data_IF_010723979846
#
_entry.id   IF_010723979846
#
_cell.length_a   1.000
_cell.length_b   1.000
_cell.length_c   1.000
_cell.angle_alpha   90.00
_cell.angle_beta   90.00
_cell.angle_gamma   90.00
#
_symmetry.space_group_name_H-M   'P 1'
#
loop_
_entity.id
_entity.type
_entity.pdbx_description
1 polymer ?
#
# COMPACT_ATOMS: atom_id res chain seq x y z
N UNK A 1 -19.62 9.29 -7.13
CA UNK A 1 -20.58 7.93 -7.34
C UNK A 1 -20.34 7.37 -8.79
N UNK A 2 -20.90 7.79 -9.72
CA UNK A 2 -20.29 7.38 -11.55
C UNK A 2 -19.09 6.61 -11.81
N UNK A 3 -17.94 7.46 -11.89
CA UNK A 3 -16.56 7.25 -12.06
C UNK A 3 -15.72 5.86 -10.95
N UNK A 4 -16.98 5.44 -9.97
CA UNK A 4 -16.18 4.53 -9.10
C UNK A 4 -16.39 3.42 -9.80
N UNK A 5 -17.96 2.80 -10.20
CA UNK A 5 -18.58 1.97 -10.76
C UNK A 5 -17.95 1.45 -12.08
N UNK A 6 -16.73 2.57 -12.88
CA UNK A 6 -16.54 2.20 -14.41
C UNK A 6 -15.55 1.41 -14.43
N UNK A 7 -14.55 2.16 -13.46
CA UNK A 7 -12.90 1.43 -12.83
C UNK A 7 -13.41 -0.11 -12.27
N UNK A 8 -14.42 -0.60 -11.63
CA UNK A 8 -15.20 -1.78 -11.05
C UNK A 8 -15.38 -2.61 -12.30
N UNK A 9 -16.04 -2.03 -13.42
CA UNK A 9 -16.18 -2.88 -14.51
C UNK A 9 -15.54 -3.01 -15.64
N UNK A 10 -14.66 -1.64 -15.73
CA UNK A 10 -13.56 -2.07 -16.35
C UNK A 10 -12.38 -2.88 -16.16
N UNK A 11 -11.89 -3.26 -15.17
CA UNK A 11 -11.34 -4.28 -14.58
C UNK A 11 -11.56 -6.23 -14.76
N UNK A 12 -12.45 -6.71 -15.24
CA UNK A 12 -13.19 -7.71 -15.66
C UNK A 12 -13.32 -8.21 -17.31
N UNK A 13 -12.50 -7.07 -17.60
CA UNK A 13 -12.79 -7.08 -19.09
C UNK A 13 -11.19 -6.94 -19.47
N UNK A 14 -10.62 -7.67 -20.45
CA UNK A 14 -9.14 -8.01 -21.16
C UNK A 14 -8.95 -6.47 -22.38
N UNK A 15 -9.09 -5.76 -21.47
CA UNK A 15 -8.67 -4.27 -22.75
C UNK A 15 -7.47 -3.58 -23.18
N UNK A 16 -7.07 -3.70 -24.60
CA UNK A 16 -5.81 -3.13 -24.72
C UNK A 16 -5.97 -1.68 -24.94
N UNK A 17 -5.64 -0.77 -24.29
CA UNK A 17 -6.09 0.63 -24.83
C UNK A 17 -5.05 1.24 -25.94
N UNK A 18 -5.67 0.85 -26.94
CA UNK A 18 -4.90 1.32 -28.38
C UNK A 18 -4.73 3.18 -28.62
N UNK A 19 -4.06 4.09 -28.55
CA UNK A 19 -3.62 5.33 -28.16
C UNK A 19 -3.40 5.96 -29.27
N UNK A 20 -4.48 6.63 -30.02
CA UNK A 20 -3.93 7.47 -31.25
C UNK A 20 -4.21 9.22 -31.40
N UNK A 21 -3.16 9.86 -31.22
CA UNK A 21 -2.75 10.94 -31.61
C UNK A 21 -3.67 12.09 -32.06
N UNK A 22 -4.15 12.92 -31.22
CA UNK A 22 -5.02 14.14 -32.02
C UNK A 22 -6.13 14.50 -31.42
N UNK A 23 -7.47 15.08 -32.15
CA UNK A 23 -8.18 16.28 -31.66
C UNK A 23 -9.38 15.70 -30.61
N UNK A 24 -9.51 14.17 -30.19
CA UNK A 24 -9.74 14.03 -29.11
C UNK A 24 -8.94 13.73 -28.10
N UNK A 25 -7.56 13.21 -28.26
CA UNK A 25 -6.71 13.18 -26.98
C UNK A 25 -5.75 14.44 -26.54
N UNK A 26 -5.91 15.59 -26.69
CA UNK A 26 -5.53 16.91 -27.07
C UNK A 26 -4.77 16.94 -25.25
N UNK A 27 -5.28 16.16 -24.19
CA UNK A 27 -5.36 16.43 -22.83
C UNK A 27 -4.37 15.37 -22.94
N UNK A 28 -4.15 13.98 -23.28
CA UNK A 28 -3.19 13.34 -23.03
C UNK A 28 -1.80 13.85 -23.86
N UNK A 29 -1.97 14.40 -24.66
CA UNK A 29 -0.97 14.81 -25.76
C UNK A 29 -0.33 15.90 -24.94
N UNK A 30 -1.29 16.80 -24.73
CA UNK A 30 -0.27 18.14 -23.21
C UNK A 30 0.39 17.42 -22.55
N UNK A 31 -0.14 16.42 -21.83
CA UNK A 31 0.53 15.79 -20.71
C UNK A 31 1.71 15.17 -20.93
N UNK A 32 1.98 14.25 -22.24
CA UNK A 32 2.66 13.58 -22.36
C UNK A 32 4.03 14.52 -23.06
N UNK A 33 4.00 15.87 -23.43
CA UNK A 33 4.65 16.96 -23.68
C UNK A 33 5.24 17.74 -22.44
N UNK A 34 5.02 17.02 -21.55
CA UNK A 34 6.15 17.68 -19.89
C UNK A 34 7.30 16.82 -20.18
N UNK A 35 7.97 17.63 -19.95
CA UNK A 35 9.55 17.10 -20.02
C UNK A 35 9.62 16.27 -18.68
N UNK A 36 10.43 15.27 -18.75
CA UNK A 36 10.55 14.19 -17.47
C UNK A 36 12.03 15.17 -16.63
N UNK A 37 11.35 16.27 -15.89
CA UNK A 37 11.57 16.85 -14.93
C UNK A 37 11.93 15.94 -14.16
N UNK A 38 12.85 15.90 -12.57
CA UNK A 38 12.94 14.94 -12.01
C UNK A 38 12.02 14.93 -11.22
N UNK A 39 11.29 14.31 -11.00
CA UNK A 39 9.89 13.84 -10.19
C UNK A 39 10.03 14.35 -9.04
N UNK A 40 11.00 14.25 -8.47
CA UNK A 40 10.94 14.73 -7.30
C UNK A 40 10.94 16.14 -6.97
N UNK A 41 11.07 17.12 -8.55
CA UNK A 41 11.60 18.38 -8.07
C UNK A 41 10.27 19.07 -8.46
N UNK A 42 9.30 18.24 -9.39
CA UNK A 42 8.08 18.19 -9.51
C UNK A 42 6.82 18.24 -8.62
N UNK A 43 7.53 17.51 -7.81
CA UNK A 43 6.52 16.83 -6.31
C UNK A 43 6.48 17.88 -5.68
N UNK A 44 8.20 17.85 -4.97
CA UNK A 44 8.26 19.53 -3.95
C UNK A 44 8.11 20.47 -4.34
N UNK A 45 8.45 20.81 -5.63
CA UNK A 45 7.85 22.63 -6.47
C UNK A 45 6.55 22.74 -6.93
N UNK A 46 5.23 22.46 -6.16
CA UNK A 46 4.34 22.07 -6.57
C UNK A 46 3.80 22.36 -5.22
N UNK A 47 3.06 23.94 -4.63
CA UNK A 47 2.65 24.14 -3.48
C UNK A 47 0.95 23.17 -3.56
N UNK A 48 0.32 23.10 -4.16
CA UNK A 48 -0.80 22.29 -3.88
C UNK A 48 -0.83 20.45 -4.02
N UNK A 49 0.09 20.26 -4.75
CA UNK A 49 0.70 18.95 -4.90
C UNK A 49 0.75 18.76 -3.08
N UNK A 50 2.01 19.11 -2.91
CA UNK A 50 2.39 18.81 -1.22
C UNK A 50 1.83 19.21 -0.52
N UNK A 51 0.62 20.43 -0.01
CA UNK A 51 -0.66 20.42 0.41
C UNK A 51 -1.46 19.35 0.27
N UNK A 52 -1.79 18.29 -0.99
CA UNK A 52 -2.25 17.48 -1.25
C UNK A 52 -1.55 15.85 -0.17
N UNK A 53 -0.28 16.05 -0.46
CA UNK A 53 0.58 14.66 -0.03
C UNK A 53 0.45 14.96 1.44
N UNK A 54 0.48 16.27 2.48
CA UNK A 54 0.46 16.16 3.61
C UNK A 54 -0.64 16.26 4.39
N UNK A 55 -2.03 16.77 3.41
CA UNK A 55 -3.51 16.20 3.83
C UNK A 55 -3.65 14.64 4.12
N UNK A 56 -3.08 14.03 3.07
CA UNK A 56 -2.78 12.47 3.06
C UNK A 56 -1.76 11.48 3.47
N UNK A 57 -1.32 12.27 4.48
CA UNK A 57 0.21 11.49 5.60
C UNK A 57 0.75 11.13 4.48
N UNK A 58 1.45 11.77 3.47
CA UNK A 58 2.16 11.35 2.30
C UNK A 58 3.42 12.09 2.52
N UNK A 59 4.42 11.90 2.80
CA UNK A 59 6.15 12.15 2.79
C UNK A 59 6.93 11.37 2.00
N UNK A 60 7.52 12.55 0.92
CA UNK A 60 8.65 12.14 0.45
C UNK A 60 10.00 12.06 0.98
N UNK A 61 10.41 11.05 1.50
CA UNK A 61 11.85 10.47 1.49
C UNK A 61 13.16 10.74 0.17
N UNK A 62 13.60 11.81 -0.14
CA UNK A 62 14.41 11.57 -0.71
C UNK A 62 16.08 11.07 0.31
N UNK A 63 16.22 10.45 -0.54
CA UNK A 63 17.85 9.51 -0.11
C UNK A 63 18.95 10.19 -0.10
N UNK A 64 19.55 9.92 0.58
CA UNK A 64 21.29 10.78 0.83
C UNK A 64 22.24 11.02 -0.29
N UNK A 65 22.03 10.04 -1.49
CA UNK A 65 22.60 10.14 -2.32
C UNK A 65 21.71 10.66 -3.47
N UNK A 66 22.45 11.88 -4.54
CA UNK A 66 21.85 12.00 -5.56
C UNK A 66 21.25 10.89 -6.76
N UNK A 67 19.93 10.36 -6.90
CA UNK A 67 19.46 9.17 -7.62
C UNK A 67 18.24 10.21 -8.15
N UNK A 68 17.83 9.73 -9.79
CA UNK A 68 16.95 9.76 -10.70
C UNK A 68 15.86 9.29 -9.91
N UNK A 69 14.93 9.86 -9.14
CA UNK A 69 13.21 9.05 -8.79
C UNK A 69 12.36 8.72 -10.20
N UNK A 70 13.19 7.24 -10.66
CA UNK A 70 12.82 6.54 -11.99
C UNK A 70 11.07 6.22 -11.45
N UNK A 71 10.75 5.91 -10.00
CA UNK A 71 9.11 6.00 -9.79
C UNK A 71 9.10 6.14 -8.10
N UNK A 72 8.07 6.62 -8.00
CA UNK A 72 7.24 6.47 -6.63
C UNK A 72 5.90 5.62 -6.35
N UNK A 73 6.23 4.64 -5.37
CA UNK A 73 5.69 4.06 -4.53
C UNK A 73 5.59 3.84 -3.22
N UNK A 74 4.39 4.32 -3.24
CA UNK A 74 4.00 4.33 -1.93
C UNK A 74 3.32 2.73 -1.21
N UNK A 75 4.62 2.77 0.29
CA UNK A 75 3.98 1.37 0.73
C UNK A 75 3.59 1.72 2.65
N UNK A 76 2.78 1.37 2.60
CA UNK A 76 2.15 1.57 3.87
C UNK A 76 3.28 1.30 4.97
N UNK A 77 3.18 2.26 5.78
CA UNK A 77 4.21 2.14 6.95
C UNK A 77 3.67 0.76 8.17
N UNK A 78 2.62 0.74 8.33
CA UNK A 78 2.01 -0.57 8.30
C UNK A 78 2.88 -1.71 8.71
N UNK A 79 2.93 -2.18 7.46
CA UNK A 79 3.54 -3.45 7.28
C UNK A 79 5.33 -3.64 7.31
N UNK A 80 5.73 -2.64 7.86
CA UNK A 80 7.23 -2.26 8.60
C UNK A 80 6.90 -2.55 10.18
N UNK A 81 5.55 -1.68 10.56
CA UNK A 81 5.53 -1.83 12.09
C UNK A 81 5.06 -2.98 12.50
N UNK A 82 4.52 -3.51 11.19
CA UNK A 82 4.15 -5.31 11.59
C UNK A 82 5.32 -5.98 11.57
N UNK A 83 6.14 -6.00 10.82
CA UNK A 83 7.30 -6.46 10.97
C UNK A 83 7.94 -6.68 12.11
N UNK A 84 8.59 -5.67 12.52
CA UNK A 84 9.19 -4.93 13.83
C UNK A 84 7.97 -5.94 14.95
N UNK A 85 7.04 -5.60 14.71
CA UNK A 85 6.22 -6.37 16.07
C UNK A 85 6.32 -7.71 15.44
N UNK A 86 6.53 -8.40 14.79
CA UNK A 86 6.56 -9.78 14.22
C UNK A 86 7.66 -10.29 15.00
N UNK A 87 9.04 -9.30 14.85
CA UNK A 87 10.30 -10.31 15.69
C UNK A 87 10.49 -9.45 16.67
N UNK A 88 9.62 -8.44 17.51
CA UNK A 88 9.61 -8.65 18.61
C UNK A 88 8.87 -9.47 19.53
N UNK A 89 7.89 -10.53 18.90
CA UNK A 89 6.91 -11.36 19.51
C UNK A 89 7.79 -12.77 19.15
N UNK A 90 8.09 -13.66 20.64
CA UNK A 90 8.77 -14.53 20.60
C UNK A 90 8.12 -16.00 20.35
N UNK A 91 6.70 -15.90 19.91
CA UNK A 91 6.04 -16.65 19.39
C UNK A 91 6.18 -16.72 17.78
N UNK A 92 5.42 -15.78 17.18
CA UNK A 92 5.83 -15.58 16.15
C UNK A 92 7.47 -15.73 14.79
N UNK A 93 8.86 -15.78 15.94
CA UNK A 93 9.94 -15.81 15.75
C UNK A 93 10.13 -17.13 15.57
N UNK A 94 9.42 -17.94 16.43
CA UNK A 94 9.34 -19.57 16.49
C UNK A 94 8.77 -20.28 15.14
N UNK A 95 7.12 -19.53 14.60
CA UNK A 95 6.75 -19.99 13.74
C UNK A 95 8.04 -19.74 12.75
N UNK A 96 8.32 -18.73 12.67
CA UNK A 96 9.35 -18.08 11.62
C UNK A 96 10.50 -18.94 11.18
N UNK A 97 10.96 -19.91 12.36
CA UNK A 97 11.82 -20.43 12.58
C UNK A 97 11.17 -22.44 12.08
N UNK A 98 10.20 -22.16 12.44
CA UNK A 98 9.47 -23.55 11.75
C UNK A 98 9.67 -23.65 10.50
N UNK A 99 8.97 -22.26 9.70
CA UNK A 99 8.62 -21.82 7.91
C UNK A 99 10.11 -22.57 7.64
N UNK A 100 11.22 -21.86 8.31
CA UNK A 100 12.53 -22.75 7.76
C UNK A 100 13.46 -23.49 7.79
N UNK A 101 12.20 -24.07 8.52
CA UNK A 101 12.81 -25.66 8.75
C UNK A 101 12.00 -26.79 7.69
N UNK A 102 10.86 -26.07 6.93
CA UNK A 102 10.12 -26.79 6.18
C UNK A 102 8.81 -27.41 6.92
N UNK A 103 8.82 -27.04 8.38
CA UNK A 103 7.79 -27.67 9.28
C UNK A 103 6.30 -26.55 9.40
N UNK A 104 6.24 -25.95 8.99
CA UNK A 104 5.58 -25.02 9.08
C UNK A 104 4.52 -25.04 7.70
N UNK A 105 3.44 -25.42 8.27
CA UNK A 105 1.97 -26.11 7.40
C UNK A 105 1.90 -24.68 6.19
N UNK A 106 0.72 -23.62 7.01
CA UNK A 106 0.03 -23.01 6.08
C UNK A 106 0.66 -21.31 5.92
N UNK A 107 2.19 -21.61 6.70
CA UNK A 107 2.83 -20.14 7.00
C UNK A 107 3.96 -19.80 5.98
N UNK A 108 3.95 -18.52 5.25
CA UNK A 108 5.51 -18.88 4.74
C UNK A 108 5.78 -17.02 4.67
N UNK A 109 7.62 -17.21 4.42
CA UNK A 109 7.78 -16.02 4.68
C UNK A 109 7.07 -14.94 3.26
N UNK A 110 6.49 -13.52 3.00
CA UNK A 110 6.65 -13.12 1.49
C UNK A 110 7.92 -12.42 1.72
N UNK A 111 8.41 -12.43 -0.19
CA UNK A 111 9.37 -11.76 -0.45
C UNK A 111 9.93 -9.93 -0.11
N UNK A 112 8.81 -9.40 0.59
CA UNK A 112 8.99 -8.38 1.65
C UNK A 112 9.58 -8.90 2.65
N UNK A 113 9.62 -10.26 3.64
CA UNK A 113 10.24 -10.34 4.76
C UNK A 113 8.96 -10.21 5.76
N UNK A 114 7.74 -10.56 5.29
CA UNK A 114 6.95 -10.78 6.32
C UNK A 114 6.24 -11.83 6.77
N UNK A 115 6.15 -12.06 7.80
CA UNK A 115 5.36 -13.58 8.41
C UNK A 115 4.09 -13.21 7.70
N UNK A 116 3.95 -14.60 7.24
CA UNK A 116 2.27 -14.51 6.15
C UNK A 116 1.45 -16.13 6.54
N UNK A 117 0.77 -15.51 6.69
CA UNK A 117 -0.45 -17.35 6.80
C UNK A 117 -1.69 -16.99 5.67
N UNK A 118 -1.50 -18.51 4.60
CA UNK A 118 -2.13 -18.28 3.72
C UNK A 118 -2.15 -16.95 2.92
N UNK A 119 -0.98 -15.90 2.35
CA UNK A 119 -0.38 -14.97 1.95
C UNK A 119 -1.20 -13.79 2.78
N UNK A 120 -1.58 -13.88 4.16
CA UNK A 120 -2.42 -12.71 5.14
C UNK A 120 -1.34 -12.70 6.06
N UNK A 121 -0.84 -11.05 6.22
CA UNK A 121 -0.09 -10.95 7.02
C UNK A 121 -0.54 -10.58 8.23
N UNK A 122 0.66 -12.13 9.11
CA UNK A 122 0.68 -12.20 10.93
C UNK A 122 0.62 -10.99 11.82
N UNK A 123 -0.53 -10.56 12.31
CA UNK A 123 -0.54 -9.85 13.48
C UNK A 123 -0.39 -10.26 14.85
N UNK A 124 0.60 -10.08 15.61
CA UNK A 124 0.45 -10.52 17.32
C UNK A 124 -0.92 -9.95 17.23
N UNK A 125 -1.43 -11.25 18.48
CA UNK A 125 -2.88 -10.95 19.19
C UNK A 125 -2.31 -9.87 21.09
N UNK A 126 -2.04 -8.55 20.57
CA UNK A 126 -1.52 -7.44 21.18
C UNK A 126 -2.69 -6.25 21.31
N UNK A 127 -3.25 -6.15 22.10
CA UNK A 127 -4.88 -5.06 21.79
C UNK A 127 -4.11 -3.72 21.53
N UNK A 128 -2.88 -3.22 21.79
CA UNK A 128 -2.34 -2.23 21.44
C UNK A 128 -2.10 -2.35 19.71
N UNK A 129 -1.50 -3.05 19.64
CA UNK A 129 -1.46 -3.43 18.01
C UNK A 129 -2.45 -3.39 17.36
N UNK A 130 -3.67 -3.84 17.66
CA UNK A 130 -4.86 -4.17 16.77
C UNK A 130 -5.33 -3.21 16.81
N UNK A 131 -5.59 -2.36 18.07
CA UNK A 131 -6.20 -1.09 17.98
C UNK A 131 -5.00 -0.04 17.67
N UNK A 132 -4.15 -0.03 16.85
CA UNK A 132 -3.06 0.44 15.92
C UNK A 132 -3.65 0.31 14.58
N UNK A 133 -3.54 -0.99 14.10
CA UNK A 133 -4.14 -1.30 12.96
C UNK A 133 -5.76 -0.95 12.75
N UNK A 134 -6.45 -1.19 13.53
CA UNK A 134 -7.72 -0.25 13.38
C UNK A 134 -7.68 1.11 13.29
N UNK A 135 -6.80 1.76 14.05
CA UNK A 135 -6.97 3.23 13.84
C UNK A 135 -6.38 3.75 12.68
N UNK A 136 -5.22 3.25 12.27
CA UNK A 136 -4.81 3.45 11.09
C UNK A 136 -5.47 3.09 9.86
N UNK A 137 -6.11 2.05 9.62
CA UNK A 137 -7.04 1.82 8.73
C UNK A 137 -8.61 2.53 8.69
N UNK A 138 -9.11 3.35 10.13
CA UNK A 138 -9.82 4.29 10.22
C UNK A 138 -9.36 5.46 9.94
N UNK A 139 -8.09 6.47 10.23
CA UNK A 139 -7.73 7.31 9.76
C UNK A 139 -7.14 7.70 8.69
N UNK A 140 -6.64 6.53 7.92
CA UNK A 140 -6.76 6.69 6.29
C UNK A 140 -7.47 7.43 5.93
N UNK A 141 -6.82 8.17 4.55
CA UNK A 141 -8.24 9.55 4.24
C UNK A 141 -8.67 8.84 2.75
N UNK A 142 -7.54 7.22 2.90
CA UNK A 142 -8.61 6.16 1.75
C UNK A 142 -9.78 5.20 2.23
N UNK A 143 -9.62 5.55 3.38
CA UNK A 143 -11.01 4.74 4.42
C UNK A 143 -12.02 5.47 3.78
N UNK A 144 -12.82 5.21 2.69
CA UNK A 144 -13.89 5.41 2.49
C UNK A 144 -14.99 5.25 3.30
N UNK A 145 -14.92 5.58 4.68
CA UNK A 145 -15.88 5.73 5.42
C UNK A 145 -17.20 4.21 5.80
N UNK A 146 -16.61 2.91 5.85
CA UNK A 146 -17.21 1.96 5.31
C UNK A 146 -17.95 1.74 6.90
N UNK A 147 -18.86 1.61 7.32
CA UNK A 147 -19.13 1.35 8.92
C UNK A 147 -18.13 0.38 9.23
N UNK A 148 -18.27 0.14 10.65
CA UNK A 148 -16.77 -0.27 11.25
C UNK A 148 -16.93 -2.15 10.37
N UNK A 149 -17.75 -2.97 10.58
CA UNK A 149 -17.95 -4.52 10.12
C UNK A 149 -17.36 -4.36 8.86
N UNK A 150 -17.94 -3.55 7.92
CA UNK A 150 -17.11 -3.56 6.55
C UNK A 150 -15.57 -3.34 6.47
N UNK A 151 -14.81 -2.71 7.44
CA UNK A 151 -13.79 -2.70 7.73
C UNK A 151 -13.07 -3.29 8.43
N UNK A 152 -13.64 -3.94 9.49
CA UNK A 152 -12.99 -5.59 9.97
C UNK A 152 -13.00 -6.30 9.05
N UNK A 153 -13.80 -6.59 8.06
CA UNK A 153 -13.79 -7.75 6.70
C UNK A 153 -13.11 -7.19 6.07
N UNK A 154 -12.85 -6.27 5.48
CA UNK A 154 -11.50 -5.73 4.17
C UNK A 154 -10.53 -6.09 5.36
N UNK A 155 -9.49 -5.96 6.50
CA UNK A 155 -8.80 -5.98 6.64
C UNK A 155 -8.76 -7.86 7.15
N UNK A 156 -10.05 -8.30 7.39
CA UNK A 156 -9.39 -9.82 7.00
C UNK A 156 -8.97 -10.61 6.48
N UNK A 157 -9.09 -9.60 4.92
CA UNK A 157 -8.41 -10.22 3.52
C UNK A 157 -7.14 -10.11 3.63
N UNK A 158 -6.68 -9.07 4.81
CA UNK A 158 -5.47 -9.16 4.67
C UNK A 158 -4.62 -9.50 5.52
N UNK A 159 -4.84 -9.56 6.96
CA UNK A 159 -4.57 -9.40 8.31
C UNK A 159 -4.90 -10.90 8.55
N UNK A 160 -3.96 -11.49 9.47
CA UNK A 160 -4.57 -12.82 9.99
C UNK A 160 -3.58 -12.61 11.42
N UNK A 161 -4.83 -12.53 12.71
CA UNK A 161 -5.01 -12.19 13.86
C UNK A 161 -5.48 -13.45 14.89
N UNK A 162 -5.10 -14.74 14.23
CA UNK A 162 -5.50 -16.06 14.96
C UNK A 162 -4.22 -16.54 15.79
N UNK A 163 -3.67 -15.97 15.77
CA UNK A 163 -1.86 -16.77 16.71
C UNK A 163 -1.65 -15.68 18.02
#
# INVERSE_FOLDING_TARGET
MRQRQWLELIKDYDLTILYHPGKANVVADALSRKSVENLATAITSQPALHKGMQRFGLEVVAPEVPTIMAALVVRPTLLEQIKEWQVANPYLQKVRNDVSDGRAGDFGVGVDGALRFRNRACVPKDNGIRKMVLQEAHHSPYSIHSGGTKMYKDLKLHYWCGV
#
